data_IF_427110590993
#
_entry.id   IF_427110590993
#
_cell.length_a   1.000
_cell.length_b   1.000
_cell.length_c   1.000
_cell.angle_alpha   90.00
_cell.angle_beta   90.00
_cell.angle_gamma   90.00
#
_symmetry.space_group_name_H-M   'P 1'
#
loop_
_entity.id
_entity.type
_entity.pdbx_description
1 polymer ?
#
# COMPACT_ATOMS: atom_id res chain seq x y z
N UNK A 1 -10.83 -8.86 -68.27
CA UNK A 1 -11.73 -8.18 -68.15
C UNK A 1 -11.44 -7.06 -66.61
N UNK A 2 -11.23 -5.91 -67.18
CA UNK A 2 -11.68 -4.26 -67.16
C UNK A 2 -12.00 -3.86 -65.69
N UNK A 3 -11.05 -3.26 -65.08
CA UNK A 3 -11.45 -1.75 -64.61
C UNK A 3 -11.78 -2.20 -62.73
N UNK A 4 -11.19 -1.02 -61.84
CA UNK A 4 -10.94 0.18 -61.98
C UNK A 4 -10.52 0.64 -60.59
N UNK A 5 -9.20 1.66 -60.69
CA UNK A 5 -8.59 2.15 -59.74
C UNK A 5 -9.40 3.66 -58.76
N UNK A 6 -9.60 3.86 -57.79
CA UNK A 6 -9.35 5.20 -56.78
C UNK A 6 -8.78 5.32 -55.58
N UNK A 7 -8.03 6.16 -56.18
CA UNK A 7 -7.03 6.45 -55.08
C UNK A 7 -7.35 8.22 -53.71
N UNK A 8 -7.01 7.64 -52.71
CA UNK A 8 -6.87 9.40 -52.15
C UNK A 8 -6.48 9.21 -50.69
N UNK A 9 -4.60 9.20 -51.29
CA UNK A 9 -4.19 10.20 -49.98
C UNK A 9 -4.76 11.58 -49.48
N UNK A 10 -4.97 11.56 -48.02
CA UNK A 10 -5.14 13.21 -47.40
C UNK A 10 -3.77 13.58 -46.68
N UNK A 11 -2.36 14.09 -47.31
CA UNK A 11 -1.91 14.96 -46.65
C UNK A 11 -2.23 16.28 -45.95
N UNK A 12 -1.56 17.00 -44.95
CA UNK A 12 -1.91 17.74 -44.35
C UNK A 12 -0.80 18.15 -43.71
N UNK A 13 0.06 18.74 -44.43
CA UNK A 13 1.10 19.76 -44.08
C UNK A 13 0.87 20.49 -43.30
N UNK A 14 1.84 21.06 -41.93
CA UNK A 14 2.55 22.27 -41.45
C UNK A 14 1.72 23.88 -41.17
N UNK A 15 1.85 24.27 -39.82
CA UNK A 15 1.90 25.68 -39.73
C UNK A 15 3.63 25.81 -38.67
N UNK A 16 4.79 26.09 -38.91
CA UNK A 16 5.44 26.25 -38.37
C UNK A 16 5.58 28.01 -38.06
N UNK A 17 5.59 28.52 -37.55
CA UNK A 17 6.35 30.24 -37.13
C UNK A 17 6.34 30.20 -35.49
N UNK A 18 7.55 29.86 -35.08
CA UNK A 18 8.95 31.40 -35.29
C UNK A 18 8.39 32.33 -34.03
N UNK A 19 9.18 32.62 -33.00
CA UNK A 19 10.79 33.00 -32.64
C UNK A 19 10.64 33.11 -31.25
N UNK A 20 11.82 33.53 -30.17
CA UNK A 20 13.39 33.49 -31.05
C UNK A 20 14.20 33.56 -29.32
N UNK A 21 15.28 33.39 -29.43
CA UNK A 21 16.30 33.32 -29.04
C UNK A 21 16.75 34.85 -27.66
N UNK A 22 16.63 34.78 -26.61
CA UNK A 22 17.59 36.13 -26.01
C UNK A 22 18.24 35.45 -25.43
N UNK A 23 19.44 35.79 -25.08
CA UNK A 23 20.71 35.68 -24.27
C UNK A 23 21.13 36.02 -22.53
N UNK A 24 21.74 35.16 -21.85
CA UNK A 24 22.55 35.81 -20.97
C UNK A 24 22.19 36.96 -20.05
N UNK A 25 22.10 37.01 -19.04
CA UNK A 25 23.07 37.79 -18.03
C UNK A 25 22.85 37.22 -16.36
N UNK A 26 23.81 37.08 -15.67
CA UNK A 26 23.61 37.18 -13.89
C UNK A 26 23.88 38.31 -13.58
N UNK A 27 22.97 38.63 -12.63
CA UNK A 27 23.61 39.44 -11.36
C UNK A 27 23.14 39.66 -10.12
N UNK A 28 23.40 39.19 -9.16
CA UNK A 28 23.15 39.18 -7.95
C UNK A 28 22.57 40.25 -7.54
N UNK A 29 21.72 40.28 -6.23
CA UNK A 29 21.41 41.38 -4.87
C UNK A 29 20.48 42.48 -5.45
N UNK A 30 19.62 41.96 -4.61
CA UNK A 30 19.03 43.17 -3.18
C UNK A 30 17.69 42.54 -2.53
N UNK A 31 17.40 42.77 -1.03
CA UNK A 31 16.62 42.11 -0.51
C UNK A 31 15.98 43.93 -0.48
N UNK A 32 14.34 43.88 -0.31
CA UNK A 32 14.24 44.64 0.82
C UNK A 32 12.82 44.47 0.58
N UNK A 33 11.99 44.62 1.78
CA UNK A 33 10.65 44.33 2.33
C UNK A 33 10.05 44.58 1.42
N UNK A 34 8.72 44.12 1.62
CA UNK A 34 7.35 44.30 1.38
C UNK A 34 6.77 43.33 3.00
N UNK A 35 6.39 43.92 3.71
CA UNK A 35 5.43 43.31 5.01
C UNK A 35 4.33 43.35 4.04
N UNK A 36 3.54 42.07 3.66
CA UNK A 36 2.47 41.64 3.98
C UNK A 36 2.26 40.80 4.52
N UNK A 37 1.84 40.91 5.84
CA UNK A 37 0.12 40.68 6.38
C UNK A 37 0.39 38.97 6.36
N UNK A 38 0.58 38.78 8.05
CA UNK A 38 -0.45 37.80 8.65
C UNK A 38 -1.81 37.41 8.21
N UNK A 39 -1.82 36.38 6.92
CA UNK A 39 -2.98 35.83 7.38
C UNK A 39 -3.47 34.26 6.87
N UNK A 40 -3.25 33.87 7.33
CA UNK A 40 -3.36 32.11 7.18
C UNK A 40 -2.36 31.60 6.63
N UNK A 41 -1.40 31.14 7.47
CA UNK A 41 -0.19 30.13 7.48
C UNK A 41 -1.53 28.54 7.66
N UNK A 42 -2.46 28.30 6.52
CA UNK A 42 -2.71 27.39 6.34
C UNK A 42 -2.41 25.83 5.75
N UNK A 43 -2.01 25.42 7.15
CA UNK A 43 -1.60 23.77 7.33
C UNK A 43 -1.05 23.04 6.33
N UNK A 44 -0.08 23.46 6.23
CA UNK A 44 0.93 21.93 5.34
C UNK A 44 0.94 20.92 5.44
N UNK A 45 -0.39 20.08 5.02
CA UNK A 45 -0.18 18.50 3.95
C UNK A 45 0.66 17.57 4.97
N UNK A 46 0.19 16.52 5.15
CA UNK A 46 0.88 15.13 5.61
C UNK A 46 0.73 14.40 3.88
N UNK A 47 2.33 14.66 4.01
CA UNK A 47 2.40 13.61 2.47
C UNK A 47 3.25 12.33 2.92
N UNK A 48 2.12 11.44 2.59
CA UNK A 48 2.54 9.82 2.78
C UNK A 48 2.86 9.48 1.32
N UNK A 49 4.08 9.06 1.25
CA UNK A 49 4.40 7.43 0.11
C UNK A 49 4.06 6.80 0.09
N UNK A 50 3.22 6.33 -0.68
CA UNK A 50 2.80 4.53 -0.85
C UNK A 50 3.46 3.44 -0.97
N UNK A 51 4.19 3.97 -2.06
CA UNK A 51 5.02 3.14 -2.68
C UNK A 51 6.21 3.75 -3.84
N UNK A 52 6.45 5.23 -3.64
CA UNK A 52 7.50 5.83 -4.57
C UNK A 52 6.61 6.47 -5.78
N UNK A 53 5.67 5.58 -6.26
CA UNK A 53 4.69 5.80 -7.41
C UNK A 53 3.65 7.29 -6.52
N UNK A 54 2.88 6.30 -5.81
CA UNK A 54 1.92 7.06 -5.42
C UNK A 54 1.99 8.46 -4.43
N UNK A 55 1.16 9.62 -4.20
CA UNK A 55 1.50 10.43 -2.82
C UNK A 55 0.16 10.76 -2.75
N UNK A 56 -0.61 10.61 -1.34
CA UNK A 56 -1.27 10.62 -0.67
C UNK A 56 -1.02 11.86 0.16
N UNK A 57 -1.81 13.07 -0.18
CA UNK A 57 -2.04 14.91 0.55
C UNK A 57 -3.08 14.65 1.23
N UNK A 58 -2.87 14.64 2.47
CA UNK A 58 -3.99 15.21 3.53
C UNK A 58 -3.83 16.14 4.33
N UNK A 59 -5.01 17.19 4.56
CA UNK A 59 -4.85 18.13 5.62
C UNK A 59 -4.46 17.69 6.68
N UNK A 60 -4.65 18.10 7.47
CA UNK A 60 -4.30 18.02 9.31
C UNK A 60 -5.84 17.94 9.69
N UNK A 61 -6.48 19.20 9.14
CA UNK A 61 -7.79 18.89 9.84
C UNK A 61 -9.07 17.98 9.27
N UNK A 62 -8.45 16.87 8.15
CA UNK A 62 -9.12 16.09 7.56
C UNK A 62 -8.62 15.03 8.80
N UNK A 63 -7.08 14.88 9.28
CA UNK A 63 -6.81 13.83 10.21
C UNK A 63 -7.71 13.45 11.06
N UNK A 64 -8.03 14.94 11.76
CA UNK A 64 -8.86 15.42 13.17
C UNK A 64 -9.85 15.04 12.86
N UNK A 65 -11.01 15.12 12.16
CA UNK A 65 -11.99 14.62 11.40
C UNK A 65 -12.14 12.96 11.57
N UNK A 66 -11.42 12.52 11.25
CA UNK A 66 -11.16 11.24 10.67
C UNK A 66 -11.23 10.68 11.80
N UNK A 67 -9.97 10.85 12.82
CA UNK A 67 -10.46 11.08 14.33
C UNK A 67 -11.00 10.59 15.22
N UNK A 68 -12.02 11.51 14.70
CA UNK A 68 -12.89 11.54 15.68
C UNK A 68 -14.24 10.84 15.09
N UNK A 69 -14.20 10.92 14.01
CA UNK A 69 -15.12 9.85 13.15
C UNK A 69 -15.28 8.48 13.43
N UNK A 70 -13.51 8.14 13.61
CA UNK A 70 -13.14 6.49 13.89
C UNK A 70 -13.14 6.29 15.03
N UNK A 71 -13.13 7.17 16.14
CA UNK A 71 -13.17 7.36 17.81
C UNK A 71 -11.71 7.00 17.91
N UNK A 72 -10.89 7.28 16.98
CA UNK A 72 -9.06 7.04 17.13
C UNK A 72 -8.67 7.94 18.15
N UNK A 73 -8.93 8.43 19.10
CA UNK A 73 -8.69 9.20 20.08
C UNK A 73 -7.05 8.48 20.86
N UNK A 74 -6.50 8.87 20.28
CA UNK A 74 -4.70 8.48 20.59
C UNK A 74 -4.55 8.56 22.68
N UNK A 75 -5.47 9.41 23.00
CA UNK A 75 -5.25 9.46 24.48
C UNK A 75 -5.87 7.86 25.40
N UNK A 76 -7.03 7.10 24.50
CA UNK A 76 -8.22 5.97 24.91
C UNK A 76 -6.54 4.83 24.97
N UNK A 77 -5.52 4.91 23.96
CA UNK A 77 -4.95 3.59 23.81
C UNK A 77 -5.35 2.29 23.54
N UNK A 78 -6.47 2.66 22.86
CA UNK A 78 -7.30 1.05 22.48
C UNK A 78 -7.80 1.43 21.19
N UNK A 79 -6.72 1.33 20.14
CA UNK A 79 -6.93 0.73 19.01
C UNK A 79 -7.38 -0.52 18.27
N UNK A 80 -8.75 -0.79 17.80
CA UNK A 80 -8.92 -1.70 17.40
C UNK A 80 -8.26 -2.77 15.91
N UNK A 81 -8.44 -3.67 15.92
CA UNK A 81 -7.74 -4.21 14.18
C UNK A 81 -9.04 -3.21 13.42
N UNK A 82 -8.51 -2.21 12.16
CA UNK A 82 -8.63 -1.55 11.38
C UNK A 82 -9.94 -2.33 10.22
N UNK A 83 -9.81 -3.46 10.76
CA UNK A 83 -11.40 -3.95 9.70
C UNK A 83 -13.13 -3.61 10.73
N UNK A 84 -12.57 -4.23 12.16
CA UNK A 84 -13.50 -3.83 13.26
C UNK A 84 -13.78 -2.02 13.38
N UNK A 85 -12.67 -1.53 13.67
CA UNK A 85 -13.24 -0.24 13.69
C UNK A 85 -13.91 0.57 12.05
N UNK A 86 -13.64 -0.07 11.52
CA UNK A 86 -14.51 0.52 9.75
C UNK A 86 -15.60 -0.65 10.36
N UNK A 87 -15.81 -1.74 10.20
CA UNK A 87 -16.80 -2.31 10.44
C UNK A 87 -18.11 -1.96 11.64
N UNK A 88 -17.66 -1.20 12.54
CA UNK A 88 -18.61 -0.28 13.98
C UNK A 88 -19.08 1.16 12.78
N UNK A 89 -18.35 1.61 12.20
CA UNK A 89 -18.87 2.97 11.92
C UNK A 89 -19.75 2.90 10.40
N UNK A 90 -19.08 1.58 9.52
CA UNK A 90 -20.47 1.78 8.63
C UNK A 90 -21.87 0.85 8.82
N UNK A 91 -22.25 0.92 10.45
CA UNK A 91 -23.60 0.57 10.72
C UNK A 91 -24.49 1.70 11.27
N UNK A 92 -23.62 2.94 11.34
CA UNK A 92 -24.15 4.19 11.69
C UNK A 92 -24.82 4.92 10.60
N UNK A 93 -24.61 5.07 9.23
CA UNK A 93 -25.46 5.62 8.56
C UNK A 93 -25.22 7.32 8.33
N UNK A 94 -24.39 7.71 8.42
CA UNK A 94 -23.97 8.88 8.00
C UNK A 94 -23.35 9.82 6.65
N UNK A 95 -23.51 10.99 6.67
CA UNK A 95 -22.73 11.49 5.72
C UNK A 95 -21.12 11.00 5.54
N UNK A 96 -20.32 11.06 6.35
CA UNK A 96 -18.87 10.22 6.14
C UNK A 96 -18.85 8.98 5.67
N UNK A 97 -19.29 8.03 5.96
CA UNK A 97 -20.09 6.38 5.66
C UNK A 97 -19.81 6.75 3.70
N UNK A 98 -20.56 7.71 3.53
CA UNK A 98 -20.38 7.83 1.81
C UNK A 98 -19.08 8.29 1.63
N UNK A 99 -18.24 8.72 1.83
CA UNK A 99 -16.74 9.04 1.62
C UNK A 99 -15.82 7.45 1.67
N UNK A 100 -15.92 6.55 2.83
CA UNK A 100 -15.47 5.52 2.81
C UNK A 100 -16.54 4.13 2.21
N UNK A 101 -17.53 4.55 2.00
CA UNK A 101 -18.73 3.04 1.28
C UNK A 101 -17.59 2.71 -0.02
N UNK A 102 -16.84 3.21 -0.84
CA UNK A 102 -16.08 2.73 -2.42
C UNK A 102 -14.97 2.10 -1.65
N UNK A 103 -14.73 1.34 -2.67
CA UNK A 103 -12.92 0.56 -2.47
C UNK A 103 -12.01 1.42 -2.50
N UNK A 104 -11.80 2.97 -3.46
CA UNK A 104 -11.21 4.08 -2.93
C UNK A 104 -11.14 4.46 -1.47
N UNK A 105 -12.63 4.54 -1.37
CA UNK A 105 -12.89 5.02 0.10
C UNK A 105 -12.35 4.35 0.96
N UNK A 106 -12.40 2.77 1.35
CA UNK A 106 -11.79 1.86 1.99
C UNK A 106 -9.84 2.28 2.05
N UNK A 107 -9.64 2.49 0.68
CA UNK A 107 -8.24 2.47 0.91
C UNK A 107 -7.54 3.66 1.70
N UNK A 108 -8.50 4.80 1.52
CA UNK A 108 -8.00 6.56 1.60
C UNK A 108 -8.55 5.81 3.63
N UNK A 109 -9.20 4.90 3.79
CA UNK A 109 -9.49 5.11 5.54
C UNK A 109 -8.16 4.22 5.79
N UNK A 110 -7.49 2.62 5.27
CA UNK A 110 -6.76 2.49 5.99
C UNK A 110 -5.26 2.85 5.93
N UNK A 111 -5.35 4.04 4.83
CA UNK A 111 -3.67 5.33 4.62
C UNK A 111 -4.02 5.95 5.83
N UNK A 112 -5.07 6.55 6.48
CA UNK A 112 -5.15 7.68 7.48
C UNK A 112 -5.34 6.77 8.62
N UNK A 113 -5.67 5.43 8.66
CA UNK A 113 -5.34 4.60 10.06
C UNK A 113 -3.81 4.17 10.15
N UNK A 114 -3.31 4.15 8.81
CA UNK A 114 -1.64 4.08 9.59
C UNK A 114 -0.65 5.00 9.98
N UNK A 115 -1.64 6.93 9.19
CA UNK A 115 -0.82 7.18 9.64
C UNK A 115 -1.34 7.61 10.86
N UNK A 116 -2.51 7.63 11.71
CA UNK A 116 -2.73 7.88 13.34
C UNK A 116 -2.26 6.69 14.07
N UNK A 117 -1.83 5.69 13.62
CA UNK A 117 -1.53 4.52 14.41
C UNK A 117 0.42 4.99 14.35
N UNK A 118 1.32 4.98 13.17
CA UNK A 118 1.87 5.94 12.97
C UNK A 118 2.82 6.91 14.03
N UNK A 119 1.83 7.98 14.01
CA UNK A 119 1.95 8.82 15.07
C UNK A 119 1.96 8.47 16.72
N UNK A 120 1.03 7.81 17.00
CA UNK A 120 0.68 6.39 18.16
C UNK A 120 2.47 5.86 18.57
N UNK A 121 2.56 5.13 17.58
CA UNK A 121 3.51 4.25 18.00
C UNK A 121 4.99 4.71 18.06
N UNK A 122 5.27 5.62 17.59
CA UNK A 122 6.11 6.38 17.23
C UNK A 122 6.87 6.45 15.69
N UNK A 123 7.09 7.82 14.98
CA UNK A 123 7.35 7.83 13.87
C UNK A 123 8.66 7.21 13.29
N UNK A 124 10.00 7.56 13.55
CA UNK A 124 11.19 7.04 13.90
C UNK A 124 11.08 5.40 14.39
N UNK A 125 10.93 5.20 15.39
CA UNK A 125 11.30 4.05 16.64
C UNK A 125 11.17 2.90 15.96
N UNK A 126 9.96 2.86 15.03
CA UNK A 126 9.59 1.73 14.26
C UNK A 126 9.62 1.06 13.14
N UNK A 127 10.15 2.33 12.44
CA UNK A 127 10.35 2.55 10.71
C UNK A 127 10.92 0.94 10.28
N UNK A 128 12.37 0.23 10.73
CA UNK A 128 12.97 -0.74 9.95
C UNK A 128 11.94 -1.90 10.17
N UNK A 129 10.85 -1.94 11.21
CA UNK A 129 9.80 -2.94 11.43
C UNK A 129 8.58 -2.86 10.90
N UNK A 130 7.99 -1.59 10.46
CA UNK A 130 7.45 -1.18 9.50
C UNK A 130 7.60 -1.75 8.10
N UNK A 131 8.66 -1.29 8.34
CA UNK A 131 9.02 -1.19 6.12
C UNK A 131 9.24 -3.00 6.22
N UNK A 132 9.62 -3.90 6.79
CA UNK A 132 9.72 -5.22 7.06
C UNK A 132 8.54 -5.46 7.28
N UNK A 133 7.47 -5.40 8.07
CA UNK A 133 6.27 -5.78 7.64
C UNK A 133 4.98 -5.52 6.65
N UNK A 134 5.17 -4.16 5.72
CA UNK A 134 4.60 -4.08 4.33
C UNK A 134 5.70 -4.98 3.71
N UNK A 135 6.15 -4.67 3.70
CA UNK A 135 7.19 -6.36 2.74
C UNK A 135 6.49 -7.46 3.04
N UNK A 136 6.60 -7.96 4.01
CA UNK A 136 5.83 -9.83 4.53
C UNK A 136 4.74 -9.42 3.14
N UNK A 137 3.71 -8.54 3.54
CA UNK A 137 2.66 -8.37 3.61
C UNK A 137 2.48 -8.10 1.87
N UNK A 138 3.10 -7.45 1.58
CA UNK A 138 3.07 -7.20 0.45
C UNK A 138 3.45 -8.58 -0.55
N UNK A 139 4.68 -9.44 -0.48
CA UNK A 139 4.99 -10.79 -0.65
C UNK A 139 3.85 -11.69 -0.49
N UNK A 140 3.40 -11.76 0.60
CA UNK A 140 2.15 -12.69 0.39
C UNK A 140 1.08 -12.39 -0.15
N UNK A 141 0.61 -10.71 -0.73
CA UNK A 141 -0.46 -10.67 -1.65
C UNK A 141 0.18 -10.47 -2.97
N UNK A 142 1.42 -10.30 -3.28
CA UNK A 142 2.05 -10.65 -4.62
C UNK A 142 1.68 -12.39 -4.93
N UNK A 143 1.89 -13.31 -3.84
CA UNK A 143 1.84 -14.79 -4.24
C UNK A 143 0.53 -15.11 -4.30
N UNK A 144 0.09 -14.41 -3.88
CA UNK A 144 -1.86 -14.86 -4.38
C UNK A 144 -1.70 -13.85 -5.28
N UNK A 145 -1.42 -12.87 -5.55
CA UNK A 145 -2.10 -12.06 -7.00
C UNK A 145 -1.30 -12.72 -7.92
N UNK A 146 -0.49 -13.49 -8.33
CA UNK A 146 0.60 -14.68 -9.40
C UNK A 146 0.00 -15.77 -9.24
N UNK A 147 -0.74 -16.21 -8.21
CA UNK A 147 -1.63 -17.52 -8.29
C UNK A 147 -2.95 -17.12 -9.14
N UNK A 148 -3.50 -16.34 -8.49
CA UNK A 148 -5.28 -15.90 -9.42
C UNK A 148 -5.09 -14.99 -10.36
N UNK A 149 -4.10 -14.79 -11.27
CA UNK A 149 -3.57 -14.16 -12.43
C UNK A 149 -4.03 -12.81 -12.44
N UNK A 150 -3.75 -12.26 -11.14
CA UNK A 150 -4.25 -10.98 -11.75
C UNK A 150 -5.59 -10.41 -10.58
N UNK A 151 -6.19 -9.00 -9.94
CA UNK A 151 -7.12 -8.57 -9.92
C UNK A 151 -7.07 -7.20 -9.26
N UNK A 152 -8.32 -6.53 -9.12
CA UNK A 152 -7.92 -5.41 -8.27
C UNK A 152 -8.06 -5.16 -6.99
N UNK A 153 -8.46 -6.63 -6.33
CA UNK A 153 -8.48 -6.59 -4.72
C UNK A 153 -6.67 -6.62 -4.38
N UNK A 154 -6.01 -7.07 -5.17
CA UNK A 154 -4.24 -7.18 -4.90
C UNK A 154 -4.16 -5.55 -5.04
N UNK A 155 -4.17 -5.15 -5.78
CA UNK A 155 -4.00 -3.49 -6.12
C UNK A 155 -4.47 -2.88 -4.74
N UNK A 156 -5.55 -2.87 -4.33
CA UNK A 156 -6.28 -2.25 -3.62
C UNK A 156 -5.68 -2.70 -2.32
N UNK A 157 -5.23 -4.17 -2.23
CA UNK A 157 -4.51 -4.75 -0.93
C UNK A 157 -2.68 -3.85 -0.40
N UNK A 158 -2.53 -3.40 -1.72
CA UNK A 158 -1.44 -2.38 -1.35
C UNK A 158 -1.18 -1.45 -0.73
N UNK A 159 -2.99 -0.56 -0.62
CA UNK A 159 -2.85 0.89 0.52
C UNK A 159 -3.16 0.12 1.72
N UNK A 160 -4.11 -0.61 2.23
CA UNK A 160 -4.59 -1.16 3.11
C UNK A 160 -3.42 -2.11 4.10
N UNK A 161 -2.99 -2.54 3.12
CA UNK A 161 -1.37 -3.04 3.86
C UNK A 161 -0.69 -1.81 5.15
N UNK A 162 -0.74 -0.57 4.64
CA UNK A 162 0.03 0.06 5.50
C UNK A 162 -0.83 0.06 7.15
N UNK A 163 -1.92 0.19 6.84
CA UNK A 163 -2.72 0.57 8.07
C UNK A 163 -3.05 -1.22 9.08
N UNK A 164 -2.49 -2.35 8.43
CA UNK A 164 -2.47 -3.34 9.19
C UNK A 164 -1.19 -3.47 9.77
N UNK A 165 0.31 -2.93 8.67
CA UNK A 165 1.29 -3.13 9.87
C UNK A 165 1.12 -1.77 10.42
N UNK A 166 0.31 -1.17 10.56
CA UNK A 166 1.02 -0.18 12.11
C UNK A 166 0.17 -0.57 12.98
N UNK A 167 -1.31 -1.31 12.72
CA UNK A 167 -1.88 -2.25 13.65
C UNK A 167 -1.04 -3.30 14.13
N UNK A 168 -0.67 -3.95 13.54
CA UNK A 168 0.61 -5.58 13.95
C UNK A 168 1.67 -4.33 14.66
N UNK A 169 2.45 -3.29 14.56
CA UNK A 169 3.35 -2.44 15.32
C UNK A 169 2.40 -2.45 16.74
N UNK A 170 1.48 -1.75 16.79
CA UNK A 170 0.67 -1.92 18.00
C UNK A 170 0.79 -2.48 18.94
N UNK A 171 -0.09 -3.78 18.07
CA UNK A 171 -0.38 -4.75 19.21
C UNK A 171 1.19 -5.62 19.81
N UNK A 172 1.80 -5.03 19.05
CA UNK A 172 3.33 -5.89 19.26
C UNK A 172 4.14 -5.41 20.82
N UNK A 173 3.86 -3.24 20.30
CA UNK A 173 4.18 -3.01 21.75
C UNK A 173 3.20 -3.47 22.94
N UNK A 174 1.74 -3.09 23.03
CA UNK A 174 1.16 -3.77 23.64
C UNK A 174 0.89 -5.51 24.74
N UNK A 175 1.70 -5.66 23.49
CA UNK A 175 1.53 -7.28 23.81
C UNK A 175 2.47 -8.26 24.45
N UNK A 176 3.38 -8.29 25.21
CA UNK A 176 4.62 -9.06 25.72
C UNK A 176 4.42 -10.37 24.92
N UNK A 177 3.23 -10.65 24.55
CA UNK A 177 3.52 -12.25 23.70
C UNK A 177 4.51 -12.10 22.97
N UNK A 178 4.65 -11.13 22.06
CA UNK A 178 5.86 -10.81 20.80
C UNK A 178 6.90 -10.54 21.07
N UNK A 179 7.28 -10.22 22.37
CA UNK A 179 8.89 -10.06 23.10
C UNK A 179 9.49 -11.78 22.84
N UNK A 180 8.47 -12.59 23.03
CA UNK A 180 9.47 -14.04 23.01
C UNK A 180 10.20 -14.12 22.13
N UNK A 181 11.38 -14.79 22.40
CA UNK A 181 12.74 -15.02 21.98
C UNK A 181 12.34 -16.62 21.74
N UNK A 182 11.54 -17.38 21.01
CA UNK A 182 11.96 -18.20 20.51
C UNK A 182 12.61 -18.85 19.12
N UNK A 183 13.18 -19.96 19.00
CA UNK A 183 13.96 -20.36 17.59
C UNK A 183 12.74 -20.85 16.76
N UNK A 184 12.77 -20.08 15.96
CA UNK A 184 11.19 -20.12 14.90
C UNK A 184 11.91 -21.08 13.76
N UNK A 185 13.09 -21.58 13.61
CA UNK A 185 13.12 -22.30 12.12
C UNK A 185 12.35 -23.34 11.66
N UNK A 186 12.04 -24.05 12.71
CA UNK A 186 10.77 -25.17 11.98
C UNK A 186 9.75 -24.72 12.08
N UNK A 187 9.27 -23.77 12.85
CA UNK A 187 7.64 -23.15 12.61
C UNK A 187 7.66 -22.62 11.39
N UNK A 188 8.31 -21.75 10.78
CA UNK A 188 8.89 -20.94 9.47
C UNK A 188 9.03 -22.01 8.70
N UNK A 189 9.58 -23.31 8.68
CA UNK A 189 9.96 -23.91 7.89
C UNK A 189 8.51 -24.66 7.18
N UNK A 190 7.93 -25.20 8.36
CA UNK A 190 6.41 -25.27 8.03
C UNK A 190 5.83 -24.41 7.53
N UNK A 191 5.63 -23.51 7.55
CA UNK A 191 4.99 -22.06 7.19
C UNK A 191 5.09 -21.62 5.52
N UNK A 192 6.09 -22.05 5.16
CA UNK A 192 6.84 -21.91 3.78
C UNK A 192 6.52 -23.03 3.11
N UNK A 193 6.61 -24.40 3.66
CA UNK A 193 7.00 -25.40 2.72
C UNK A 193 5.19 -25.46 2.40
N UNK A 194 4.65 -25.23 3.61
CA UNK A 194 2.87 -25.41 3.35
C UNK A 194 2.31 -24.66 1.74
N UNK A 195 2.81 -23.21 2.05
CA UNK A 195 2.61 -22.21 1.15
C UNK A 195 3.04 -23.07 -0.08
N UNK A 196 4.50 -23.41 -0.09
CA UNK A 196 4.75 -23.88 -1.49
C UNK A 196 3.94 -25.27 -1.83
N UNK A 197 3.51 -26.13 -1.12
CA UNK A 197 2.49 -27.11 -1.44
C UNK A 197 1.27 -26.48 -1.51
N UNK A 198 0.95 -26.06 -1.09
CA UNK A 198 -0.46 -25.14 -1.79
C UNK A 198 -0.47 -24.47 -3.17
N UNK A 199 0.56 -23.64 -3.87
CA UNK A 199 0.60 -22.87 -4.48
C UNK A 199 1.00 -24.03 -5.58
N UNK A 200 1.82 -25.13 -5.72
CA UNK A 200 1.77 -26.38 -6.33
C UNK A 200 0.75 -26.73 -6.60
N UNK A 201 -0.09 -27.28 -6.16
CA UNK A 201 -1.42 -27.93 -6.11
C UNK A 201 -2.59 -27.05 -6.68
N UNK A 202 -2.30 -26.15 -7.10
CA UNK A 202 -3.74 -25.37 -7.00
C UNK A 202 -2.83 -24.85 -8.90
N UNK A 203 -1.87 -24.77 -9.31
CA UNK A 203 -0.89 -24.93 -10.46
C UNK A 203 -1.04 -25.72 -11.01
N UNK A 204 -1.08 -27.01 -10.54
CA UNK A 204 -1.19 -27.95 -11.16
C UNK A 204 -2.45 -28.26 -11.71
N UNK A 205 -3.23 -28.46 -10.96
CA UNK A 205 -4.58 -28.62 -11.20
C UNK A 205 -5.57 -27.90 -11.64
N UNK A 206 -5.44 -26.41 -12.25
CA UNK A 206 -5.45 -25.38 -12.93
C UNK A 206 -5.25 -26.44 -14.71
N UNK A 207 -6.45 -26.25 -15.13
CA UNK A 207 -6.68 -27.16 -16.56
C UNK A 207 -6.48 -26.02 -17.71
N UNK A 208 -6.27 -25.15 -17.69
CA UNK A 208 -6.19 -24.16 -18.51
C UNK A 208 -5.10 -23.70 -18.76
N UNK A 209 -3.93 -23.81 -17.87
CA UNK A 209 -2.66 -24.04 -18.37
C UNK A 209 -1.55 -24.96 -18.98
N UNK A 210 -1.18 -24.74 -19.91
CA UNK A 210 -0.26 -25.86 -20.27
C UNK A 210 0.73 -25.81 -19.19
N UNK A 211 1.68 -27.11 -19.41
CA UNK A 211 2.73 -28.03 -18.76
C UNK A 211 3.89 -26.34 -18.65
N UNK A 212 4.30 -25.99 -19.79
CA UNK A 212 5.15 -25.12 -19.85
C UNK A 212 4.89 -24.11 -18.70
N UNK A 213 3.65 -23.30 -18.85
CA UNK A 213 3.17 -22.13 -18.13
C UNK A 213 3.34 -22.42 -16.61
N UNK A 214 2.46 -23.98 -16.37
CA UNK A 214 2.59 -24.21 -14.83
C UNK A 214 3.92 -24.23 -14.52
N UNK A 215 5.30 -24.75 -14.88
CA UNK A 215 6.40 -24.71 -14.51
C UNK A 215 7.02 -23.45 -14.65
N UNK A 216 6.69 -22.45 -15.09
CA UNK A 216 7.18 -20.85 -15.33
C UNK A 216 6.60 -20.42 -14.23
N UNK A 217 5.45 -20.81 -13.49
CA UNK A 217 4.57 -20.01 -12.54
C UNK A 217 5.06 -20.42 -11.59
N UNK A 218 4.81 -21.87 -11.38
CA UNK A 218 5.80 -22.21 -10.03
C UNK A 218 7.32 -21.69 -9.81
N UNK A 219 8.28 -21.52 -10.80
CA UNK A 219 9.54 -21.14 -10.31
C UNK A 219 9.17 -19.69 -9.69
N UNK A 220 8.14 -19.07 -10.40
CA UNK A 220 7.93 -17.71 -10.04
C UNK A 220 7.91 -17.78 -9.03
N UNK A 221 6.60 -18.37 -8.63
CA UNK A 221 5.88 -18.45 -7.14
C UNK A 221 7.10 -18.79 -5.90
N UNK A 222 8.40 -20.02 -6.31
CA UNK A 222 9.29 -20.41 -5.41
C UNK A 222 10.41 -19.07 -5.44
N UNK A 223 10.29 -17.96 -6.17
CA UNK A 223 11.31 -17.44 -6.40
C UNK A 223 11.00 -16.16 -4.79
N UNK A 224 9.52 -15.51 -5.16
CA UNK A 224 9.07 -15.19 -4.56
C UNK A 224 8.60 -15.34 -2.94
N UNK A 225 8.47 -16.79 -3.03
CA UNK A 225 8.67 -17.98 -1.05
C UNK A 225 9.75 -17.25 -0.60
N UNK A 226 11.06 -17.26 -1.50
CA UNK A 226 12.41 -17.17 -0.65
C UNK A 226 12.36 -16.21 -0.23
N UNK A 227 11.94 -15.14 -0.90
CA UNK A 227 12.17 -13.60 -0.88
C UNK A 227 11.12 -13.82 0.23
N UNK A 228 9.46 -14.09 0.66
CA UNK A 228 9.74 -14.04 2.16
C UNK A 228 10.16 -14.81 3.39
N UNK A 229 10.81 -16.11 2.84
CA UNK A 229 11.77 -16.60 3.93
C UNK A 229 12.41 -15.97 4.83
N UNK A 230 13.25 -15.01 4.03
CA UNK A 230 14.11 -14.43 4.32
C UNK A 230 14.03 -13.11 5.13
N UNK A 231 12.70 -12.50 4.66
CA UNK A 231 12.10 -11.50 5.55
C UNK A 231 11.46 -11.99 7.12
N UNK A 232 11.30 -13.15 6.72
CA UNK A 232 10.82 -13.97 8.27
C UNK A 232 11.96 -14.28 9.34
N UNK A 233 12.33 -13.16 10.02
CA UNK A 233 13.96 -13.14 11.23
C UNK A 233 12.94 -13.81 12.24
N UNK A 234 11.77 -13.35 12.88
CA UNK A 234 11.37 -13.53 13.93
C UNK A 234 10.09 -13.89 14.44
N UNK A 235 9.72 -13.98 15.31
CA UNK A 235 8.29 -14.86 15.96
C UNK A 235 7.04 -13.83 15.54
N UNK A 236 7.62 -12.52 16.07
CA UNK A 236 6.65 -11.52 15.66
C UNK A 236 6.33 -11.27 13.89
N UNK A 237 7.30 -11.66 13.26
CA UNK A 237 6.92 -11.44 11.61
C UNK A 237 6.51 -12.83 11.27
N UNK A 238 6.20 -14.18 11.90
CA UNK A 238 6.01 -15.16 11.15
C UNK A 238 4.73 -15.19 11.92
N UNK A 239 4.49 -15.03 12.97
CA UNK A 239 3.02 -14.82 13.24
C UNK A 239 2.09 -13.66 12.65
N UNK A 240 3.08 -12.50 12.20
CA UNK A 240 2.20 -11.78 11.50
C UNK A 240 1.64 -12.21 10.15
N UNK A 241 3.04 -12.72 9.29
CA UNK A 241 2.87 -13.43 8.22
C UNK A 241 1.51 -14.77 7.95
N UNK A 242 1.53 -15.46 9.11
CA UNK A 242 0.34 -16.53 8.93
C UNK A 242 -1.23 -16.03 9.32
N UNK A 243 -0.85 -14.62 10.04
CA UNK A 243 -2.43 -13.88 10.72
C UNK A 243 -2.80 -13.40 9.02
N UNK A 244 -1.97 -12.99 8.31
CA UNK A 244 -2.29 -11.93 7.24
C UNK A 244 -2.75 -13.10 5.84
N UNK A 245 -1.61 -13.80 5.85
CA UNK A 245 -2.30 -15.21 5.12
C UNK A 245 -3.63 -15.68 5.37
N UNK A 246 -3.94 -16.41 6.40
CA UNK A 246 -5.26 -16.80 7.26
C UNK A 246 -6.63 -16.05 6.36
N UNK A 247 -6.28 -14.32 7.20
CA UNK A 247 -7.14 -13.62 6.79
C UNK A 247 -7.88 -12.92 5.41
N UNK A 248 -7.01 -13.15 4.87
CA UNK A 248 -6.89 -12.59 3.70
C UNK A 248 -7.07 -13.51 2.07
N UNK A 249 -6.31 -13.96 2.65
CA UNK A 249 -6.31 -15.24 1.25
C UNK A 249 -6.94 -16.99 2.12
#
# INVERSE_FOLDING_TARGET
MKKFIIISQVLVLLFFVGCSNNKNKNSDELLENSDMTTELVEELRILVLIDGQDTFKVKESEIIKFKDYFGLNVKSGNFLHPELTYERRKRNNDDMEMMYSSEAGVDNYYILYSLVLKEHNGIDEYVNKRDTLIDIYRKINSLYNHLDNGGTYFGHMYKRIHGLAEFSIYTMIENKYYVKEYDIENLKKHFISSLKEYFRNEVNSDSDLVDKEKIEKIEGLNNELEKLDNLITSFFYLKKAQMFSCNYY
#
